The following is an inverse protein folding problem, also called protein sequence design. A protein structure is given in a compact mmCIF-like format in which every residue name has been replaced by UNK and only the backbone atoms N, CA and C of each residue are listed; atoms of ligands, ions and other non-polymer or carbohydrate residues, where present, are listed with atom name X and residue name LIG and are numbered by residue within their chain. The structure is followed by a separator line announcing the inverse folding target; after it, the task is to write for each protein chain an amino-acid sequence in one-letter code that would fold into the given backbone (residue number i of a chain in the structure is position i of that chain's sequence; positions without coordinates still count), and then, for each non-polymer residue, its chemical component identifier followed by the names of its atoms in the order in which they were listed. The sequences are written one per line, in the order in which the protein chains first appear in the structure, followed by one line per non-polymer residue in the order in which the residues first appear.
data_IF_189997641907
#
_entry.id   IF_189997641907
#
_cell.length_a   1.000
_cell.length_b   1.000
_cell.length_c   1.000
_cell.angle_alpha   90.00
_cell.angle_beta   90.00
_cell.angle_gamma   90.00
#
_symmetry.space_group_name_H-M   'P 1'
#
loop_
_entity.id
_entity.type
_entity.pdbx_description
1 polymer ?
#
# COMPACT_ATOMS: atom_id res chain seq x y z
N UNK A 1 -9.44 -30.37 21.21
CA UNK A 1 -10.93 -29.55 21.08
C UNK A 1 -10.10 -27.72 20.18
N UNK A 2 -9.72 -27.58 19.38
CA UNK A 2 -9.45 -26.56 18.61
C UNK A 2 -9.20 -26.50 17.44
N UNK A 3 -9.37 -27.59 16.68
CA UNK A 3 -9.39 -27.55 14.98
C UNK A 3 -10.94 -27.60 14.03
N UNK A 4 -12.27 -27.21 15.04
CA UNK A 4 -13.29 -27.70 14.31
C UNK A 4 -14.27 -26.35 14.05
N UNK A 5 -13.64 -25.08 13.94
CA UNK A 5 -14.59 -24.16 13.67
C UNK A 5 -14.00 -23.48 11.86
N UNK A 6 -12.97 -24.34 11.56
CA UNK A 6 -12.65 -23.20 10.05
C UNK A 6 -12.71 -24.47 9.49
N UNK A 7 -12.91 -25.75 9.49
CA UNK A 7 -13.28 -26.45 8.15
C UNK A 7 -14.22 -27.38 8.00
N UNK A 8 -15.39 -26.96 8.18
CA UNK A 8 -16.64 -27.09 7.99
C UNK A 8 -17.32 -26.36 6.93
N UNK A 9 -16.56 -25.22 6.48
CA UNK A 9 -17.39 -24.79 5.13
C UNK A 9 -17.57 -25.59 4.15
N UNK A 10 -18.69 -26.11 3.77
CA UNK A 10 -18.98 -27.12 2.22
C UNK A 10 -18.38 -26.70 1.36
N UNK A 11 -18.20 -27.43 0.37
CA UNK A 11 -16.98 -27.37 -1.13
C UNK A 11 -17.91 -26.03 -1.58
N UNK A 12 -19.35 -26.13 -1.81
CA UNK A 12 -20.29 -25.15 -1.98
C UNK A 12 -20.22 -24.26 -1.06
N UNK A 13 -20.02 -23.94 -0.24
CA UNK A 13 -19.45 -22.45 0.63
C UNK A 13 -18.34 -21.92 0.00
N UNK A 14 -17.77 -22.85 0.26
CA UNK A 14 -16.30 -22.23 -0.42
C UNK A 14 -16.31 -21.94 -1.97
N UNK A 15 -16.89 -22.49 -2.59
CA UNK A 15 -17.19 -21.50 -4.00
C UNK A 15 -18.33 -20.37 -4.11
N UNK A 16 -18.82 -20.66 -3.16
CA UNK A 16 -20.07 -19.55 -2.52
C UNK A 16 -18.85 -18.06 -2.32
N UNK A 17 -17.75 -18.47 -2.10
CA UNK A 17 -17.32 -17.26 -1.42
C UNK A 17 -15.92 -16.82 -2.51
N UNK A 18 -15.75 -17.66 -2.99
CA UNK A 18 -15.07 -17.23 -4.70
C UNK A 18 -16.07 -16.79 -5.79
N UNK A 19 -16.97 -16.52 -5.67
CA UNK A 19 -17.81 -16.77 -6.28
C UNK A 19 -17.58 -15.27 -7.98
N UNK A 20 -16.89 -14.61 -7.37
CA UNK A 20 -15.68 -13.35 -7.80
C UNK A 20 -14.56 -13.65 -8.35
N UNK A 21 -13.77 -14.56 -7.74
CA UNK A 21 -12.43 -15.07 -8.01
C UNK A 21 -12.44 -15.81 -9.23
N UNK A 22 -11.54 -15.34 -10.30
CA UNK A 22 -11.20 -15.67 -11.80
C UNK A 22 -9.90 -16.89 -10.73
N UNK A 23 -10.42 -17.80 -12.36
CA UNK A 23 -8.86 -18.37 -12.24
C UNK A 23 -7.42 -17.97 -12.24
N UNK A 24 -6.50 -18.98 -11.61
CA UNK A 24 -4.89 -17.66 -11.54
C UNK A 24 -4.43 -17.75 -12.55
N UNK A 25 -4.94 -16.63 -13.48
CA UNK A 25 -4.35 -16.10 -14.40
C UNK A 25 -3.44 -14.54 -14.19
N UNK A 26 -1.95 -14.91 -14.54
CA UNK A 26 -1.38 -13.63 -14.33
C UNK A 26 -1.40 -12.65 -15.55
N UNK A 27 -1.95 -11.52 -15.61
CA UNK A 27 -1.59 -10.34 -16.27
C UNK A 27 -0.25 -9.43 -16.29
N UNK A 28 -0.12 -9.69 -17.60
CA UNK A 28 1.80 -8.96 -17.01
C UNK A 28 2.07 -7.47 -17.06
N UNK A 29 0.43 -6.62 -17.60
CA UNK A 29 0.68 -4.98 -17.21
C UNK A 29 0.27 -4.81 -15.73
N UNK A 30 -0.18 -5.81 -15.05
CA UNK A 30 -0.48 -5.77 -13.73
C UNK A 30 0.97 -5.76 -13.11
N UNK A 31 1.67 -6.91 -13.39
CA UNK A 31 2.96 -7.01 -12.86
C UNK A 31 3.65 -6.31 -13.24
N UNK A 32 3.85 -5.42 -14.60
CA UNK A 32 4.21 -4.05 -15.01
C UNK A 32 4.21 -2.92 -14.30
N UNK A 33 2.88 -2.90 -14.18
CA UNK A 33 2.59 -1.26 -13.20
C UNK A 33 2.78 -1.52 -12.13
N UNK A 34 2.90 -2.74 -11.44
CA UNK A 34 3.10 -2.81 -9.87
C UNK A 34 4.67 -2.87 -9.42
N UNK A 35 5.30 -3.86 -10.64
CA UNK A 35 6.90 -3.37 -10.33
C UNK A 35 7.45 -1.91 -11.12
N UNK A 36 7.15 -0.72 -11.88
CA UNK A 36 7.27 0.49 -11.93
C UNK A 36 6.89 1.15 -10.78
N UNK A 37 5.72 0.76 -10.19
CA UNK A 37 5.65 1.47 -8.45
C UNK A 37 6.92 1.23 -7.96
N UNK A 38 7.04 -0.17 -7.51
CA UNK A 38 7.98 -0.53 -6.66
C UNK A 38 9.69 -0.20 -7.05
N UNK A 39 9.66 0.24 -8.03
CA UNK A 39 10.91 0.60 -8.73
C UNK A 39 11.37 2.11 -8.38
N UNK A 40 10.11 2.90 -8.70
CA UNK A 40 10.38 4.20 -8.23
C UNK A 40 9.87 4.69 -7.00
N UNK A 41 9.41 3.85 -6.04
CA UNK A 41 9.35 3.80 -4.24
C UNK A 41 11.34 3.50 -4.24
N UNK A 42 11.93 2.93 -5.02
CA UNK A 42 12.89 2.08 -4.27
C UNK A 42 13.83 3.66 -4.57
N UNK A 43 13.73 3.71 -5.83
CA UNK A 43 14.49 5.28 -6.11
C UNK A 43 14.25 6.22 -5.00
N UNK A 44 12.96 6.46 -4.60
CA UNK A 44 12.23 7.51 -3.74
C UNK A 44 13.21 7.34 -2.79
N UNK A 45 13.16 6.11 -1.88
CA UNK A 45 14.20 6.42 -0.68
C UNK A 45 15.33 6.03 -0.69
N UNK A 46 15.96 5.65 -1.93
CA UNK A 46 17.59 5.75 -2.10
C UNK A 46 18.21 7.39 -2.25
N UNK A 47 17.16 8.31 -2.61
CA UNK A 47 17.06 10.00 -2.94
C UNK A 47 17.42 9.94 -1.17
N UNK A 48 16.37 9.68 -0.47
CA UNK A 48 16.03 9.75 0.81
C UNK A 48 17.28 9.58 1.81
N UNK A 49 17.43 8.34 1.55
CA UNK A 49 18.67 7.82 2.15
C UNK A 49 20.06 8.13 1.99
N UNK A 50 20.25 8.78 0.47
CA UNK A 50 21.23 9.67 0.48
C UNK A 50 21.47 11.03 1.38
N UNK A 51 20.38 11.33 1.63
CA UNK A 51 19.92 13.06 2.25
C UNK A 51 20.00 12.19 4.50
N UNK A 52 19.57 11.76 4.65
CA UNK A 52 19.57 11.14 5.56
C UNK A 52 20.53 10.02 6.47
N UNK A 53 20.76 9.27 5.33
CA UNK A 53 21.72 7.31 6.36
C UNK A 53 22.99 7.80 6.15
N UNK A 54 23.16 8.76 4.30
CA UNK A 54 25.00 8.66 4.12
C UNK A 54 25.59 9.53 5.11
N UNK A 55 24.78 11.06 5.30
CA UNK A 55 25.66 12.07 6.20
C UNK A 55 25.81 10.72 8.05
N UNK A 56 24.98 10.35 8.20
CA UNK A 56 25.29 9.25 9.63
C UNK A 56 25.99 8.62 9.37
N UNK A 57 26.75 7.57 8.44
CA UNK A 57 27.55 6.53 7.88
C UNK A 57 28.75 7.13 8.02
N UNK A 58 28.81 8.74 6.70
CA UNK A 58 29.92 9.33 6.65
C UNK A 58 30.76 9.76 8.54
N UNK A 59 29.64 10.26 9.40
CA UNK A 59 30.21 10.69 10.71
C UNK A 59 30.33 9.34 11.32
N UNK A 60 29.74 8.23 11.02
CA UNK A 60 30.43 7.17 11.95
C UNK A 60 31.56 6.44 11.98
N UNK A 61 31.59 6.54 10.48
CA UNK A 61 32.71 6.03 9.29
C UNK A 61 33.91 6.32 9.23
N UNK A 62 34.27 7.88 9.56
CA UNK A 62 34.91 8.89 8.87
C UNK A 62 35.38 8.97 7.12
N UNK A 63 34.17 8.61 6.39
CA UNK A 63 34.31 8.69 4.95
C UNK A 63 33.16 9.35 3.79
N UNK A 64 33.32 9.50 2.73
CA UNK A 64 32.30 10.74 2.04
C UNK A 64 31.39 10.23 1.34
N UNK A 65 30.74 8.73 1.37
CA UNK A 65 30.05 8.30 0.85
C UNK A 65 28.77 8.70 0.23
N UNK A 66 28.95 9.33 -1.22
CA UNK A 66 28.07 9.66 -1.58
C UNK A 66 27.75 11.14 -1.57
N UNK A 67 28.75 11.44 -0.75
CA UNK A 67 28.24 13.47 -0.48
C UNK A 67 28.38 14.21 -1.49
N UNK A 68 28.99 14.08 -3.29
CA UNK A 68 28.81 14.59 -4.09
C UNK A 68 27.65 14.42 -4.84
N UNK A 69 26.45 13.66 -4.08
CA UNK A 69 25.18 13.39 -4.64
C UNK A 69 23.90 14.10 -3.60
N UNK A 70 24.46 14.77 -2.60
CA UNK A 70 23.65 15.35 -1.69
C UNK A 70 22.49 16.28 -2.38
N UNK A 71 23.58 17.34 -3.17
CA UNK A 71 22.51 18.57 -3.87
C UNK A 71 22.01 18.08 -4.85
N UNK A 72 22.05 17.04 -5.57
CA UNK A 72 20.93 16.09 -6.68
C UNK A 72 20.57 15.96 -5.85
N UNK A 73 20.14 14.88 -5.05
CA UNK A 73 19.16 14.33 -3.96
C UNK A 73 18.21 15.47 -3.10
N UNK A 74 18.97 16.55 -2.53
CA UNK A 74 17.88 17.36 -2.31
C UNK A 74 17.04 18.10 -3.11
N UNK A 75 17.86 18.33 -4.18
CA UNK A 75 17.46 19.18 -6.06
C UNK A 75 15.99 18.09 -6.28
N UNK A 76 15.88 16.66 -6.17
CA UNK A 76 15.25 15.77 -6.40
C UNK A 76 13.82 15.74 -5.14
N UNK A 77 14.25 16.30 -3.91
CA UNK A 77 13.30 16.25 -3.02
C UNK A 77 12.42 17.04 -2.80
N UNK A 78 12.91 18.39 -3.10
CA UNK A 78 12.19 19.74 -3.26
C UNK A 78 11.27 19.87 -4.38
N UNK A 79 11.39 19.07 -5.43
CA UNK A 79 11.24 18.88 -6.74
C UNK A 79 8.97 18.90 -6.85
N UNK A 80 8.78 19.73 -7.07
CA UNK A 80 7.33 19.52 -7.10
C UNK A 80 6.64 18.37 -8.68
N UNK A 81 7.68 18.12 -8.95
CA UNK A 81 7.30 17.32 -10.41
C UNK A 81 7.55 15.76 -9.49
N UNK A 82 9.05 16.00 -8.51
CA UNK A 82 8.79 14.56 -8.01
C UNK A 82 7.71 13.97 -6.84
N UNK A 83 7.10 15.03 -6.16
CA UNK A 83 6.21 15.24 -5.23
C UNK A 83 4.59 14.63 -6.01
N UNK A 84 4.47 15.41 -7.03
CA UNK A 84 3.62 14.99 -8.17
C UNK A 84 3.76 13.38 -8.84
N UNK A 85 4.83 13.13 -8.90
CA UNK A 85 5.21 11.37 -8.76
C UNK A 85 4.57 10.54 -8.30
N UNK A 86 5.47 11.19 -6.96
CA UNK A 86 4.78 10.36 -6.01
C UNK A 86 3.65 10.67 -5.25
N UNK A 87 2.73 10.84 -5.68
CA UNK A 87 1.42 11.05 -5.03
C UNK A 87 0.94 10.08 -6.29
N UNK A 88 1.31 10.12 -7.55
CA UNK A 88 0.54 9.13 -8.58
C UNK A 88 0.67 7.74 -8.26
N UNK A 89 2.21 7.25 -8.08
CA UNK A 89 2.35 6.41 -7.53
C UNK A 89 2.05 5.54 -6.40
N UNK A 90 1.87 6.42 -5.74
CA UNK A 90 1.17 5.73 -4.51
C UNK A 90 -0.42 5.57 -4.58
N UNK A 91 -1.03 5.97 -5.23
CA UNK A 91 -2.13 6.08 -5.65
C UNK A 91 -2.37 5.06 -6.48
N UNK A 92 -1.61 4.96 -7.69
CA UNK A 92 -1.62 3.73 -8.38
C UNK A 92 -1.13 2.42 -7.84
N UNK A 93 -0.11 2.29 -6.94
CA UNK A 93 0.48 1.24 -6.24
C UNK A 93 -1.28 0.94 -5.31
N UNK A 94 -1.61 1.70 -4.42
CA UNK A 94 -3.13 1.29 -3.57
C UNK A 94 -4.17 0.33 -4.76
N UNK A 95 -4.60 1.52 -5.73
CA UNK A 95 -5.66 1.47 -6.59
C UNK A 95 -5.33 -0.32 -7.38
N UNK A 96 -4.07 -0.79 -7.69
CA UNK A 96 -3.23 -2.21 -7.95
C UNK A 96 -3.33 -2.90 -6.94
N UNK A 97 -3.59 -2.99 -5.90
CA UNK A 97 -3.79 -3.49 -4.43
C UNK A 97 -5.27 -3.95 -4.66
N UNK A 98 -6.00 -2.79 -4.98
CA UNK A 98 -7.32 -3.24 -4.81
C UNK A 98 -7.69 -3.98 -6.08
N UNK A 99 -7.36 -4.02 -7.57
CA UNK A 99 -7.05 -5.09 -8.52
C UNK A 99 -7.16 -6.43 -8.28
N UNK A 100 -5.49 -6.81 -7.35
CA UNK A 100 -5.21 -7.58 -6.79
C UNK A 100 -6.37 -8.61 -6.33
N UNK A 101 -7.12 -7.76 -4.95
CA UNK A 101 -8.00 -8.38 -4.44
C UNK A 101 -9.32 -8.82 -5.10
N UNK A 102 -9.79 -8.34 -6.33
CA UNK A 102 -11.00 -9.00 -7.18
C UNK A 102 -10.11 -10.08 -7.73
N UNK A 103 -8.83 -10.63 -7.81
CA UNK A 103 -8.60 -11.94 -8.51
C UNK A 103 -7.62 -13.20 -7.23
N UNK A 104 -8.04 -12.07 -6.03
CA UNK A 104 -7.37 -13.10 -5.07
C UNK A 104 -8.32 -14.53 -5.08
N UNK A 105 -8.28 -15.20 -4.80
CA UNK A 105 -8.93 -16.34 -4.16
C UNK A 105 -9.58 -16.47 -2.52
N UNK A 106 -8.70 -15.58 -1.82
CA UNK A 106 -9.45 -15.05 -0.49
C UNK A 106 -8.41 -14.22 -0.02
N UNK A 107 -9.48 -13.20 0.14
CA UNK A 107 -8.43 -11.85 0.82
C UNK A 107 -8.44 -11.85 2.21
N UNK A 108 -9.35 -12.86 2.78
CA UNK A 108 -8.90 -12.48 4.09
C UNK A 108 -7.63 -13.53 4.92
N UNK A 109 -7.11 -14.98 4.18
CA UNK A 109 -5.75 -15.45 3.99
C UNK A 109 -4.51 -14.34 3.13
N UNK A 110 -4.95 -13.32 1.71
CA UNK A 110 -4.46 -12.18 1.63
C UNK A 110 -4.30 -11.57 2.38
N UNK A 111 -5.28 -11.14 3.65
CA UNK A 111 -4.68 -9.75 4.86
C UNK A 111 -4.03 -10.46 5.81
N UNK A 112 -3.79 -11.42 6.19
CA UNK A 112 -3.06 -11.77 7.24
C UNK A 112 -1.51 -11.84 7.38
N UNK A 113 -0.72 -12.25 6.22
CA UNK A 113 0.51 -11.98 6.07
C UNK A 113 1.04 -10.80 5.91
N UNK A 114 0.35 -9.63 5.84
CA UNK A 114 0.14 -8.27 5.81
C UNK A 114 0.13 -7.75 7.33
N UNK A 115 -1.18 -8.32 7.76
CA UNK A 115 -1.09 -7.56 9.37
C UNK A 115 0.13 -8.57 10.16
N UNK A 116 0.39 -10.07 9.96
CA UNK A 116 1.46 -10.37 10.51
C UNK A 116 2.84 -9.12 10.64
N UNK A 117 3.03 -8.94 9.24
CA UNK A 117 4.16 -8.09 9.14
C UNK A 117 3.98 -6.48 10.40
N UNK A 118 2.83 -6.38 9.63
CA UNK A 118 2.59 -4.78 10.19
C UNK A 118 2.39 -4.89 12.25
N UNK A 119 2.10 -6.18 12.66
CA UNK A 119 2.76 -6.45 14.27
C UNK A 119 3.96 -6.83 14.18
N UNK A 120 4.59 -7.21 13.57
CA UNK A 120 6.23 -7.76 13.83
C UNK A 120 7.25 -6.02 13.80
N UNK A 121 6.39 -5.37 12.58
CA UNK A 121 6.98 -3.83 12.52
C UNK A 121 6.53 -3.11 13.98
N UNK A 122 5.91 -3.04 14.64
CA UNK A 122 5.51 -2.94 15.42
C UNK A 122 6.10 -3.04 16.66
N UNK A 123 6.07 -4.13 17.03
CA UNK A 123 6.81 -5.09 17.89
C UNK A 123 8.47 -4.67 17.77
N UNK A 124 9.12 -4.42 16.79
CA UNK A 124 10.63 -4.37 16.65
C UNK A 124 11.32 -3.08 16.67
N UNK A 125 10.25 -1.92 16.16
CA UNK A 125 10.54 -0.76 16.07
C UNK A 125 10.65 -0.72 17.44
N UNK A 126 9.17 -0.45 18.52
CA UNK A 126 9.35 -0.84 20.36
C UNK A 126 10.45 -1.05 20.59
N UNK A 127 10.76 -2.51 20.39
CA UNK A 127 11.90 -2.64 21.04
C UNK A 127 13.75 -2.00 20.72
N UNK A 128 13.61 -1.62 19.32
CA UNK A 128 14.74 -0.89 18.96
C UNK A 128 14.39 0.23 19.64
N UNK A 129 13.59 1.72 19.55
CA UNK A 129 13.57 2.62 20.46
C UNK A 129 14.22 2.42 21.68
N UNK A 130 13.41 1.15 22.95
CA UNK A 130 13.81 0.86 23.98
C UNK A 130 15.30 0.37 23.86
N UNK A 131 16.13 0.00 22.81
CA UNK A 131 17.48 0.00 23.23
C UNK A 131 18.60 0.94 22.54
N UNK A 132 17.23 1.64 21.64
CA UNK A 132 18.82 3.05 20.86
C UNK A 132 18.08 4.45 21.59
N UNK A 133 16.98 4.50 22.13
CA UNK A 133 16.41 5.55 21.99
C UNK A 133 15.72 6.42 20.73
N UNK A 134 15.09 7.47 20.90
CA UNK A 134 15.14 8.56 19.72
C UNK A 134 13.83 8.15 18.89
N UNK A 135 12.66 7.67 19.69
CA UNK A 135 10.98 7.24 18.96
C UNK A 135 10.79 7.07 17.84
N UNK A 136 11.56 5.86 17.62
CA UNK A 136 11.54 4.76 16.23
C UNK A 136 10.55 4.16 15.88
N UNK A 137 9.50 3.79 17.24
CA UNK A 137 8.26 2.91 17.21
C UNK A 137 7.40 3.55 16.48
N UNK A 138 6.88 2.52 15.48
CA UNK A 138 6.44 2.15 14.27
C UNK A 138 4.66 2.53 14.61
N UNK A 139 4.21 3.37 14.70
CA UNK A 139 2.80 3.30 15.41
C UNK A 139 1.83 2.55 14.14
N UNK A 140 1.45 3.49 13.25
CA UNK A 140 0.83 2.60 11.98
C UNK A 140 1.69 3.21 10.83
N UNK A 141 1.56 2.26 9.88
CA UNK A 141 1.77 2.50 8.34
C UNK A 141 1.39 1.60 7.21
N UNK A 142 2.05 2.01 6.14
CA UNK A 142 1.19 1.63 5.24
C UNK A 142 0.77 0.04 4.86
N UNK A 143 1.94 -0.71 5.71
CA UNK A 143 1.60 -2.47 6.21
C UNK A 143 0.02 -2.43 6.80
N UNK A 144 -0.12 -1.75 8.13
CA UNK A 144 -1.43 -1.72 8.49
C UNK A 144 -2.38 -0.95 8.03
N UNK A 145 -2.28 0.23 7.13
CA UNK A 145 -3.41 0.41 6.44
C UNK A 145 -3.86 -0.61 5.24
N UNK A 146 -2.87 -1.26 4.47
CA UNK A 146 -2.91 -2.16 3.21
C UNK A 146 -4.03 -3.29 4.06
N UNK A 147 -3.05 -4.14 5.25
CA UNK A 147 -3.86 -5.20 5.83
C UNK A 147 -5.50 -4.65 5.87
N UNK A 148 -5.75 -3.55 6.66
CA UNK A 148 -7.20 -3.28 7.27
C UNK A 148 -7.92 -2.81 5.74
N UNK A 149 -7.41 -2.34 5.01
CA UNK A 149 -8.13 -2.21 3.34
C UNK A 149 -8.07 -3.23 2.76
N UNK A 150 -7.29 -4.52 2.44
CA UNK A 150 -8.12 -5.97 2.00
C UNK A 150 -8.24 -5.98 3.57
N UNK A 151 -8.86 -6.33 4.33
CA UNK A 151 -9.20 -6.77 5.01
C UNK A 151 -11.14 -6.35 5.15
N UNK A 152 -10.98 -4.62 5.00
CA UNK A 152 -12.46 -4.29 4.78
C UNK A 152 -12.87 -4.38 3.22
N UNK A 153 -12.05 -4.48 2.03
CA UNK A 153 -12.70 -5.46 0.93
C UNK A 153 -13.21 -6.54 1.45
N UNK A 154 -12.48 -7.50 1.81
CA UNK A 154 -12.86 -8.95 1.86
C UNK A 154 -14.49 -9.04 2.87
N UNK A 155 -14.28 -7.99 3.85
CA UNK A 155 -15.72 -7.93 4.88
C UNK A 155 -16.99 -7.63 3.81
N UNK A 156 -16.46 -6.32 2.89
CA UNK A 156 -17.51 -6.01 2.22
C UNK A 156 -18.08 -7.05 0.88
N UNK A 157 -17.29 -7.47 0.10
CA UNK A 157 -17.01 -9.19 -0.58
C UNK A 157 -18.42 -9.76 0.10
N UNK A 158 -17.95 -10.36 1.35
CA UNK A 158 -18.86 -11.19 2.43
C UNK A 158 -20.21 -10.71 2.40
N UNK A 159 -20.28 -9.56 2.88
CA UNK A 159 -21.60 -8.99 3.03
C UNK A 159 -22.09 -8.53 1.93
N UNK A 160 -21.61 -8.38 0.44
CA UNK A 160 -22.06 -8.23 -1.21
C UNK A 160 -23.10 -9.73 -1.09
N UNK A 161 -22.18 -10.78 -0.96
CA UNK A 161 -22.13 -12.00 -1.10
C UNK A 161 -23.65 -12.75 0.25
N UNK A 162 -23.47 -12.21 1.07
CA UNK A 162 -25.06 -11.77 2.48
C UNK A 162 -25.84 -11.54 1.84
N UNK A 163 -26.48 -10.38 1.22
CA UNK A 163 -27.24 -9.68 0.97
C UNK A 163 -28.06 -10.45 -0.56
N UNK A 164 -26.73 -10.75 -1.39
CA UNK A 164 -27.07 -11.44 -2.84
C UNK A 164 -27.98 -13.04 -2.31
N UNK A 165 -27.78 -13.33 -1.34
CA UNK A 165 -28.84 -14.72 -0.71
C UNK A 165 -30.20 -14.24 -0.26
N UNK A 166 -30.73 -12.74 -0.06
CA UNK A 166 -31.94 -12.88 0.93
C UNK A 166 -33.00 -12.57 -0.47
N UNK A 167 -32.01 -12.44 -1.91
CA UNK A 167 -32.78 -12.97 -3.20
C UNK A 167 -33.24 -14.27 -3.61
N UNK A 168 -34.45 -14.72 -4.20
CA UNK A 168 -34.86 -15.63 -4.69
C UNK A 168 -34.25 -15.79 -6.17
N UNK A 169 -33.29 -17.30 -5.74
CA UNK A 169 -33.36 -17.67 -7.62
C UNK A 169 -33.66 -17.34 -8.93
N UNK A 170 -33.48 -16.23 -9.96
CA UNK A 170 -33.76 -15.71 -10.76
C UNK A 170 -33.21 -14.90 -11.69
N UNK A 171 -33.49 -14.01 -12.45
CA UNK A 171 -33.19 -13.13 -13.16
C UNK A 171 -32.93 -11.25 -12.55
N UNK A 172 -33.87 -11.24 -11.24
CA UNK A 172 -33.51 -10.32 -10.27
C UNK A 172 -32.33 -10.67 -9.53
N UNK A 173 -31.85 -11.51 -9.44
CA UNK A 173 -30.52 -12.41 -8.62
C UNK A 173 -29.45 -11.97 -9.17
N UNK A 174 -29.30 -12.01 -10.99
CA UNK A 174 -28.36 -12.16 -11.55
C UNK A 174 -27.97 -10.69 -11.67
N UNK A 175 -28.97 -9.73 -11.85
CA UNK A 175 -28.34 -8.28 -11.47
C UNK A 175 -27.84 -7.62 -10.44
N UNK A 176 -28.72 -7.83 -9.78
CA UNK A 176 -28.11 -7.43 -7.87
C UNK A 176 -26.96 -8.30 -7.82
N UNK A 177 -26.43 -9.64 -7.64
CA UNK A 177 -24.91 -10.18 -8.04
C UNK A 177 -24.12 -9.22 -8.75
N UNK A 178 -24.36 -9.07 -10.25
CA UNK A 178 -23.71 -7.72 -11.40
C UNK A 178 -23.67 -6.47 -10.76
N UNK A 179 -24.60 -5.71 -9.60
CA UNK A 179 -24.49 -4.72 -9.12
C UNK A 179 -23.73 -5.03 -8.02
N UNK A 180 -23.87 -5.48 -6.86
CA UNK A 180 -23.78 -6.09 -5.75
C UNK A 180 -22.29 -6.81 -5.64
N UNK A 181 -21.18 -6.91 -6.71
CA UNK A 181 -19.92 -7.17 -7.18
C UNK A 181 -18.94 -6.04 -7.38
N UNK A 182 -19.76 -4.13 -7.31
CA UNK A 182 -19.33 -3.44 -7.19
C UNK A 182 -19.20 -2.65 -5.63
N UNK A 183 -19.56 -3.42 -4.75
CA UNK A 183 -19.92 -2.82 -3.68
C UNK A 183 -19.12 -2.18 -3.03
N UNK A 184 -17.60 -3.36 -3.06
CA UNK A 184 -16.23 -2.33 -1.78
C UNK A 184 -15.99 -1.15 -2.90
N UNK A 185 -15.72 -1.12 -4.24
CA UNK A 185 -15.69 0.04 -5.25
C UNK A 185 -16.01 1.29 -4.98
N UNK A 186 -17.50 0.95 -4.77
CA UNK A 186 -18.64 1.99 -4.45
C UNK A 186 -18.50 2.41 -3.25
N UNK A 187 -18.35 1.97 -1.95
CA UNK A 187 -18.16 2.48 -0.79
C UNK A 187 -16.36 2.93 -0.77
N UNK A 188 -14.97 2.68 -1.05
CA UNK A 188 -14.45 3.46 -1.33
C UNK A 188 -14.59 4.73 -2.32
N UNK A 189 -15.86 4.83 -3.76
CA UNK A 189 -15.75 6.11 -3.86
C UNK A 189 -16.20 7.03 -2.61
N UNK A 190 -17.53 6.42 -2.01
CA UNK A 190 -18.19 7.60 -1.40
C UNK A 190 -17.20 7.72 -0.38
N UNK A 191 -16.47 6.58 0.38
CA UNK A 191 -15.22 6.95 1.11
C UNK A 191 -14.44 8.31 0.87
N UNK A 192 -13.97 8.19 -0.51
CA UNK A 192 -13.09 9.76 -1.03
C UNK A 192 -13.95 10.60 -0.98
N UNK A 193 -15.57 10.67 -1.43
CA UNK A 193 -16.28 11.82 -1.49
C UNK A 193 -16.02 12.67 -0.32
N UNK A 194 -16.52 11.83 0.72
CA UNK A 194 -16.70 12.24 2.11
C UNK A 194 -15.33 12.96 2.86
N UNK A 195 -14.40 12.25 2.36
CA UNK A 195 -13.22 12.61 2.95
C UNK A 195 -12.86 13.74 2.43
N UNK A 196 -12.90 14.59 1.10
CA UNK A 196 -12.61 15.48 0.67
C UNK A 196 -13.24 16.36 0.57
N UNK A 197 -14.69 16.54 1.29
CA UNK A 197 -15.70 17.27 1.51
C UNK A 197 -15.68 17.36 2.72
N UNK A 198 -14.84 16.77 4.15
CA UNK A 198 -15.26 16.98 4.95
C UNK A 198 -13.72 17.17 6.21
N UNK A 199 -12.79 16.50 4.75
CA UNK A 199 -11.49 16.11 5.84
C UNK A 199 -10.17 16.51 5.36
N UNK A 200 -10.06 16.23 4.26
CA UNK A 200 -8.46 16.54 3.07
C UNK A 200 -8.64 17.37 1.82
N UNK A 201 -8.23 17.64 1.18
CA UNK A 201 -8.40 19.01 0.05
C UNK A 201 -6.69 18.34 -0.86
N UNK A 202 -6.91 18.29 -2.34
CA UNK A 202 -5.32 18.20 -2.79
C UNK A 202 -5.32 19.78 -3.29
N UNK A 203 -3.98 19.71 -2.78
CA UNK A 203 -3.45 20.81 -3.22
C UNK A 203 -2.35 20.71 -3.87
N UNK A 204 -2.36 21.51 -4.74
CA UNK A 204 -0.99 21.75 -5.84
C UNK A 204 -0.28 22.55 -5.77
N UNK A 205 0.60 23.28 -4.62
CA UNK A 205 1.30 24.15 -4.77
C UNK A 205 2.53 23.45 -4.36
N UNK A 206 3.74 23.34 -5.02
CA UNK A 206 4.64 22.33 -4.58
C UNK A 206 4.64 20.86 -5.26
N UNK A 207 3.25 20.52 -6.12
CA UNK A 207 3.15 19.07 -6.66
C UNK A 207 1.66 18.78 -5.73
N UNK A 208 1.50 17.82 -6.32
CA UNK A 208 0.32 17.26 -6.17
C UNK A 208 0.28 16.17 -4.31
N UNK A 209 -0.71 16.76 -3.64
CA UNK A 209 -0.66 16.05 -2.37
C UNK A 209 -2.03 16.45 -2.07
N UNK A 210 -2.02 15.56 -0.78
CA UNK A 210 -3.70 15.28 0.27
C UNK A 210 -2.64 15.64 1.21
N UNK A 211 -3.72 17.10 1.18
CA UNK A 211 -3.61 17.72 2.97
C UNK A 211 -4.33 17.30 3.80
N UNK A 212 -4.67 17.43 5.19
CA UNK A 212 -5.76 17.48 6.07
C UNK A 212 -6.51 18.74 6.04
N UNK A 213 -7.41 18.77 6.51
CA UNK A 213 -7.96 19.82 7.26
C UNK A 213 -8.32 19.84 8.42
N UNK A 214 -7.95 18.60 9.25
CA UNK A 214 -8.58 18.33 10.33
C UNK A 214 -6.73 18.91 11.46
N UNK A 215 -6.93 19.45 12.54
CA UNK A 215 -5.98 19.91 13.34
C UNK A 215 -5.79 18.83 14.60
N UNK A 216 -4.55 18.62 15.28
CA UNK A 216 -4.18 17.89 16.35
C UNK A 216 -5.05 18.30 17.72
N UNK A 217 -5.84 17.82 18.32
CA UNK A 217 -6.73 18.09 19.73
C UNK A 217 -6.11 18.49 20.55
N UNK A 218 -4.34 18.13 20.71
CA UNK A 218 -3.72 18.24 21.85
C UNK A 218 -3.72 17.35 23.06
N UNK A 219 -5.01 16.04 22.79
CA UNK A 219 -5.04 14.96 23.70
C UNK A 219 -4.50 13.88 22.90
N UNK A 220 -3.99 13.18 23.06
CA UNK A 220 -2.57 12.18 22.19
C UNK A 220 -3.69 10.74 22.34
N UNK A 221 -4.17 10.59 23.07
CA UNK A 221 -4.76 9.44 22.80
C UNK A 221 -6.56 9.82 21.35
N UNK A 222 -6.91 10.84 21.77
CA UNK A 222 -8.15 11.29 20.63
C UNK A 222 -7.55 11.31 19.30
N UNK A 223 -6.01 11.73 19.11
CA UNK A 223 -4.93 12.46 18.28
C UNK A 223 -4.86 11.01 17.80
N UNK A 224 -4.60 9.76 18.23
CA UNK A 224 -3.76 8.48 17.80
C UNK A 224 -5.05 7.75 17.48
N UNK A 225 -6.17 7.81 17.74
CA UNK A 225 -6.93 6.62 16.99
C UNK A 225 -7.52 7.77 15.95
N UNK A 226 -7.59 9.11 16.20
CA UNK A 226 -8.06 9.73 14.61
C UNK A 226 -7.63 9.51 13.62
N UNK A 227 -6.00 9.48 13.94
CA UNK A 227 -4.88 9.77 13.04
C UNK A 227 -4.83 8.58 12.36
N UNK A 228 -5.35 7.41 12.83
CA UNK A 228 -5.49 5.72 12.37
C UNK A 228 -6.21 6.42 10.71
N UNK A 229 -7.31 6.97 11.04
CA UNK A 229 -8.61 7.16 9.66
C UNK A 229 -7.92 8.36 9.10
N UNK A 230 -7.42 9.74 9.39
CA UNK A 230 -7.46 10.68 8.71
C UNK A 230 -6.01 11.40 9.28
N UNK A 231 -5.47 11.71 8.45
CA UNK A 231 -4.06 12.52 8.85
C UNK A 231 -4.77 14.17 9.65
N UNK A 232 -3.38 14.34 10.32
CA UNK A 232 -3.60 15.29 11.51
C UNK A 232 -2.76 16.47 11.58
N UNK A 233 -2.90 17.61 11.21
CA UNK A 233 -2.39 18.68 10.99
C UNK A 233 -1.46 19.24 12.54
N UNK A 234 -0.48 19.37 12.74
CA UNK A 234 0.61 20.16 13.55
C UNK A 234 1.14 18.90 14.92
N UNK A 235 1.07 19.30 16.13
CA UNK A 235 1.52 17.91 16.98
C UNK A 235 0.66 16.60 17.07
N UNK A 236 0.72 15.68 16.02
CA UNK A 236 0.20 14.41 16.21
C UNK A 236 1.09 13.75 16.72
N UNK A 237 0.69 12.31 16.99
CA UNK A 237 1.38 10.95 17.62
C UNK A 237 2.81 10.17 16.21
N UNK A 238 1.45 11.08 15.06
CA UNK A 238 2.30 10.30 13.76
C UNK A 238 3.24 11.38 13.08
N UNK A 239 3.46 12.80 13.48
CA UNK A 239 5.01 13.39 13.31
C UNK A 239 6.30 12.95 13.10
N UNK A 240 6.86 12.56 11.62
CA UNK A 240 8.01 12.34 11.70
C UNK A 240 7.99 10.58 11.20
N UNK A 241 7.20 10.16 11.00
CA UNK A 241 7.07 8.38 10.96
C UNK A 241 7.03 8.64 9.51
N UNK A 242 8.44 8.08 8.74
CA UNK A 242 8.37 7.95 6.88
C UNK A 242 7.21 7.35 6.69
N UNK A 243 6.91 6.24 6.73
CA UNK A 243 5.75 5.51 6.44
C UNK A 243 4.24 5.39 6.95
N UNK A 244 4.01 6.38 7.74
CA UNK A 244 2.47 6.79 8.10
C UNK A 244 1.65 7.36 6.98
N UNK A 245 0.58 6.01 6.86
CA UNK A 245 -0.55 6.20 5.70
C UNK A 245 -1.83 6.56 6.50
N UNK A 246 -2.44 7.11 6.46
CA UNK A 246 -4.06 7.16 7.45
C UNK A 246 -4.68 5.92 6.51
N UNK A 247 -5.74 5.58 7.12
CA UNK A 247 -7.03 4.81 6.25
C UNK A 247 -7.57 5.58 5.42
N UNK A 248 -7.67 6.57 5.43
CA UNK A 248 -8.60 7.44 4.34
C UNK A 248 -7.59 8.56 4.21
N UNK A 249 -6.74 9.38 2.67
CA UNK A 249 -8.30 8.59 1.64
C UNK A 249 -7.35 7.08 1.05
N UNK A 250 -5.94 6.96 1.85
CA UNK A 250 -5.46 5.86 1.02
C UNK A 250 -6.13 4.40 0.65
N UNK A 251 -6.79 3.73 1.80
CA UNK A 251 -7.21 2.66 1.85
C UNK A 251 -8.93 2.44 1.31
N UNK A 252 -9.46 3.87 0.79
CA UNK A 252 -10.44 4.42 0.21
C UNK A 252 -9.91 3.91 -1.58
N UNK A 253 -8.88 4.37 -2.14
CA UNK A 253 -8.22 4.08 -3.24
C UNK A 253 -8.13 2.68 -3.21
N UNK A 254 -7.42 1.56 -2.09
CA UNK A 254 -7.59 0.29 -2.30
C UNK A 254 -8.72 0.19 -2.84
N UNK A 255 -10.02 0.53 -2.33
CA UNK A 255 -11.40 -0.25 -2.27
C UNK A 255 -12.21 0.14 -3.91
N UNK A 256 -11.68 1.53 -4.27
CA UNK A 256 -11.43 1.75 -5.59
C UNK A 256 -11.39 0.84 -6.90
N UNK A 257 -9.69 0.39 -6.54
CA UNK A 257 -9.46 -0.55 -7.79
C UNK A 257 -10.28 -1.74 -7.91
N UNK A 258 -11.10 -1.98 -6.71
CA UNK A 258 -12.26 -3.09 -7.47
C UNK A 258 -13.17 -2.72 -8.51
N UNK A 259 -13.33 -1.47 -9.29
CA UNK A 259 -13.84 -1.02 -10.59
C UNK A 259 -12.98 -1.52 -11.71
N UNK A 260 -11.37 -1.10 -11.42
CA UNK A 260 -10.61 -1.80 -12.55
C UNK A 260 -10.82 -3.16 -12.50
N UNK A 261 -10.77 -3.90 -11.29
CA UNK A 261 -10.71 -5.51 -11.13
C UNK A 261 -11.62 -6.28 -11.97
N UNK A 262 -12.78 -5.61 -11.72
CA UNK A 262 -14.38 -5.97 -11.62
C UNK A 262 -14.85 -5.85 -13.27
N UNK A 263 -14.46 -4.33 -13.58
CA UNK A 263 -14.67 -4.10 -14.98
C UNK A 263 -13.85 -4.16 -16.40
N UNK A 264 -12.86 -4.50 -15.89
CA UNK A 264 -11.85 -5.10 -17.23
C UNK A 264 -11.50 -6.77 -16.70
N UNK A 265 -10.84 -6.92 -15.46
CA UNK A 265 -10.65 -8.37 -15.79
C UNK A 265 -11.46 -9.83 -15.47
N UNK A 266 -12.65 -8.90 -14.97
CA UNK A 266 -13.48 -10.26 -14.57
C UNK A 266 -14.60 -10.19 -16.45
N UNK A 267 -13.87 -9.19 -17.44
CA UNK A 267 -14.77 -9.21 -18.56
C UNK A 267 -14.12 -9.65 -19.77
N UNK A 268 -14.22 -9.97 -20.85
CA UNK A 268 -14.17 -9.86 -22.22
C UNK A 268 -12.31 -8.76 -22.48
N UNK A 269 -12.72 -8.02 -22.00
CA UNK A 269 -11.55 -6.91 -22.05
C UNK A 269 -10.19 -7.08 -21.01
N UNK A 270 -9.90 -8.56 -20.65
CA UNK A 270 -8.89 -9.07 -19.63
C UNK A 270 -7.69 -9.39 -20.55
N UNK A 271 -7.91 -9.37 -21.39
CA UNK A 271 -6.47 -10.18 -22.74
C UNK A 271 -6.29 -8.74 -23.83
N UNK A 272 -7.04 -7.63 -23.63
CA UNK A 272 -6.67 -6.44 -24.29
C UNK A 272 -5.42 -6.32 -24.79
N UNK A 273 -4.61 -6.08 -23.59
CA UNK A 273 -3.06 -5.92 -23.92
C UNK A 273 -2.07 -6.93 -23.92
N UNK A 274 -2.79 -7.71 -23.99
CA UNK A 274 -1.92 -9.01 -24.66
C UNK A 274 -0.83 -8.87 -25.96
N UNK A 275 -1.43 -8.50 -26.43
CA UNK A 275 -0.37 -7.97 -28.03
C UNK A 275 0.80 -6.71 -27.24
N UNK A 276 0.66 -6.42 -26.52
CA UNK A 276 2.02 -5.62 -26.24
C UNK A 276 2.90 -5.99 -25.17
N UNK A 277 2.60 -7.54 -25.01
CA UNK A 277 3.73 -8.48 -24.02
C UNK A 277 4.66 -8.74 -24.65
N UNK A 278 6.18 -8.99 -23.91
CA UNK A 278 7.38 -9.35 -24.60
C UNK A 278 8.60 -9.36 -23.67
N UNK A 279 9.32 -9.74 -24.24
CA UNK A 279 10.83 -9.70 -23.36
C UNK A 279 11.07 -8.29 -22.68
N UNK A 280 10.60 -7.16 -23.08
CA UNK A 280 10.88 -5.86 -23.08
C UNK A 280 10.49 -5.33 -21.69
N UNK A 281 9.51 -5.71 -21.01
CA UNK A 281 8.73 -5.63 -19.96
C UNK A 281 9.48 -6.80 -19.15
N UNK A 282 9.94 -7.48 -19.18
CA UNK A 282 10.32 -8.93 -17.96
C UNK A 282 10.91 -8.42 -16.99
N UNK A 283 12.04 -7.43 -16.92
CA UNK A 283 12.58 -7.23 -15.46
C UNK A 283 11.77 -6.43 -14.67
N UNK A 284 10.93 -5.32 -14.91
CA UNK A 284 10.18 -4.76 -14.23
C UNK A 284 9.02 -5.77 -13.54
N UNK A 285 8.07 -6.59 -14.93
CA UNK A 285 7.53 -7.16 -14.31
C UNK A 285 7.85 -8.66 -13.53
N UNK A 286 8.91 -8.73 -13.28
CA UNK A 286 9.75 -9.82 -12.65
C UNK A 286 9.98 -9.09 -10.71
N UNK A 287 9.89 -7.51 -11.04
CA UNK A 287 9.88 -7.00 -9.79
C UNK A 287 8.49 -7.40 -8.96
N UNK A 288 7.20 -6.62 -10.29
CA UNK A 288 6.06 -6.58 -10.00
C UNK A 288 5.60 -8.55 -9.13
N UNK A 289 5.95 -8.97 -10.09
CA UNK A 289 5.75 -10.48 -9.17
C UNK A 289 5.52 -11.10 -8.14
N UNK A 290 7.12 -9.93 -7.99
CA UNK A 290 7.68 -10.27 -6.16
C UNK A 290 7.60 -8.49 -5.28
N UNK A 291 6.70 -8.34 -5.86
CA UNK A 291 6.26 -6.54 -5.22
C UNK A 291 6.68 -6.86 -3.92
N UNK A 292 5.97 -7.43 -3.24
CA UNK A 292 5.99 -7.84 -1.48
C UNK A 292 7.56 -7.71 -0.75
N UNK A 293 8.23 -8.67 -1.64
CA UNK A 293 9.67 -9.22 -1.61
C UNK A 293 10.49 -7.70 -1.54
N UNK A 294 10.37 -7.51 -2.73
CA UNK A 294 11.34 -5.82 -2.80
C UNK A 294 10.30 -4.73 -2.00
N UNK A 295 9.47 -4.51 -1.91
CA UNK A 295 8.73 -3.15 -1.10
C UNK A 295 9.20 -3.49 0.49
N UNK A 296 9.47 -4.99 0.64
CA UNK A 296 10.08 -5.44 2.14
C UNK A 296 11.38 -4.82 2.18
N UNK A 297 12.47 -5.73 1.22
CA UNK A 297 13.84 -6.07 1.51
C UNK A 297 14.40 -4.78 1.42
N UNK A 298 13.78 -3.05 0.70
CA UNK A 298 14.61 -2.36 0.20
C UNK A 298 14.37 -2.09 1.97
N UNK A 299 13.72 -1.88 2.67
CA UNK A 299 14.03 -0.94 4.16
C UNK A 299 15.01 -1.48 5.10
N UNK A 300 15.60 -2.70 4.43
CA UNK A 300 16.50 -3.10 4.49
C UNK A 300 17.89 -2.55 3.63
N UNK A 301 18.03 -3.32 2.96
CA UNK A 301 19.11 -3.03 1.42
C UNK A 301 19.34 -1.79 1.38
N UNK A 302 18.65 -0.95 1.02
CA UNK A 302 18.77 0.50 0.59
C UNK A 302 19.78 1.34 1.41
N UNK A 303 19.43 1.46 2.92
CA UNK A 303 20.69 1.23 3.59
C UNK A 303 21.62 0.39 3.87
N UNK A 304 21.84 -1.07 4.00
CA UNK A 304 22.64 -1.47 4.26
C UNK A 304 23.95 -1.59 2.49
N UNK A 305 23.36 -0.87 1.76
CA UNK A 305 24.31 -1.03 0.24
C UNK A 305 24.65 0.55 0.68
N UNK A 306 24.41 1.38 1.06
CA UNK A 306 25.13 2.71 1.55
C UNK A 306 26.39 2.20 2.96
N UNK A 307 25.81 1.66 3.99
CA UNK A 307 26.94 1.55 4.73
C UNK A 307 28.24 0.86 4.03
N UNK A 308 27.70 -0.52 3.34
CA UNK A 308 28.80 -0.85 2.93
C UNK A 308 29.27 -0.05 1.77
N UNK A 309 29.21 0.67 0.83
CA UNK A 309 29.58 1.97 0.29
C UNK A 309 30.85 2.48 1.06
N UNK A 310 30.44 3.13 1.72
CA UNK A 310 31.17 3.82 3.38
C UNK A 310 32.65 2.77 4.06
N UNK A 311 32.07 1.34 4.28
CA UNK A 311 32.93 0.28 4.96
C UNK A 311 33.77 0.30 3.51
N UNK A 312 34.04 0.24 2.48
CA UNK A 312 34.38 0.04 1.27
C UNK A 312 35.66 1.30 0.72
N UNK A 313 34.93 2.24 1.39
CA UNK A 313 36.01 3.85 1.15
C UNK A 313 36.44 3.34 2.26
N UNK A 314 36.33 3.15 3.28
CA UNK A 314 37.27 2.94 4.65
C UNK A 314 38.94 2.31 3.99
N UNK A 315 38.45 1.10 2.97
CA UNK A 315 39.56 0.58 2.41
C UNK A 315 40.34 1.13 1.77
N UNK A 316 40.12 2.57 0.81
CA UNK A 316 40.69 3.33 0.13
C UNK A 316 41.45 4.34 0.88
N UNK A 317 40.66 4.75 1.88
CA UNK A 317 40.70 6.10 2.68
C UNK A 317 41.89 5.99 3.62
#
# INVERSE_FOLDING_TARGET
MKETVFLSANEAERKKLNRYACKSERFWELDFLRGFCVVLMILDHFMFNVLAVAPAVNDILGTHVLESAADFAMLYDESAFIESARFIVRCCFFALCGVSCTLSKNNFVRALPLAMFALFLNGASAVLDKLLGGGFTVLFGVFHMLASSVLAFALLDGIAGLVSRLFKAGETRQWEEAFLRFLPAVVGAVLLAVYFTEWGTLVTDGGFRVQSAVHSSGNAQKDFFTGIFIDLRGASPFVGNADYFPLLPYGAMVLCGGFIGRGIYHTFAKNALKPLDGSWNAGVCFIGRHAALFYLGHMVAVPAVIVLGGLVEMIFV
#
